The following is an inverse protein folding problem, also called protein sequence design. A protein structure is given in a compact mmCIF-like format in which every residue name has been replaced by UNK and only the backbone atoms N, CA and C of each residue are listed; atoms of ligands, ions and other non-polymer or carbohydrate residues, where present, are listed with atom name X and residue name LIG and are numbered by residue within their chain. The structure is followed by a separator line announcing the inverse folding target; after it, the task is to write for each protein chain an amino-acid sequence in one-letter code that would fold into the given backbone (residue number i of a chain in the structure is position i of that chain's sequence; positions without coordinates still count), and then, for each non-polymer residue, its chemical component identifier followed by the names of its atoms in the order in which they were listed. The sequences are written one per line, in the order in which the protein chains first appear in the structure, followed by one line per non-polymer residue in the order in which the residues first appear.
data_IF_671755939316
#
_entry.id   IF_671755939316
#
_cell.length_a   1.000
_cell.length_b   1.000
_cell.length_c   1.000
_cell.angle_alpha   90.00
_cell.angle_beta   90.00
_cell.angle_gamma   90.00
#
_symmetry.space_group_name_H-M   'P 1'
#
loop_
_entity.id
_entity.type
_entity.pdbx_description
1 polymer ?
#
# COMPACT_ATOMS: atom_id res chain seq x y z
N UNK A 1 -49.02 11.68 -15.42
CA UNK A 1 -48.94 12.01 -14.30
C UNK A 1 -47.29 12.31 -14.16
N UNK A 2 -46.24 11.07 -14.36
CA UNK A 2 -44.67 11.71 -14.41
C UNK A 2 -44.24 12.10 -15.56
N UNK A 3 -44.45 11.78 -16.70
CA UNK A 3 -44.07 12.60 -18.00
C UNK A 3 -44.67 14.48 -17.98
N UNK A 4 -46.24 14.55 -17.49
CA UNK A 4 -46.57 15.51 -17.53
C UNK A 4 -46.06 16.76 -16.45
N UNK A 5 -45.79 16.13 -15.22
CA UNK A 5 -45.15 16.70 -14.43
C UNK A 5 -43.48 17.05 -14.42
N UNK A 6 -42.67 16.15 -15.13
CA UNK A 6 -41.15 16.47 -15.63
C UNK A 6 -41.85 17.75 -16.56
N UNK A 7 -42.41 17.63 -17.29
CA UNK A 7 -42.54 18.83 -18.41
C UNK A 7 -42.84 20.03 -17.78
N UNK A 8 -44.02 20.32 -16.82
CA UNK A 8 -44.29 21.21 -16.11
C UNK A 8 -43.10 21.56 -15.29
N UNK A 9 -42.42 20.64 -15.02
CA UNK A 9 -41.26 21.01 -13.90
C UNK A 9 -40.00 21.65 -14.89
N UNK A 10 -39.77 21.23 -15.91
CA UNK A 10 -39.19 21.55 -17.05
C UNK A 10 -39.04 23.74 -17.62
N UNK A 11 -40.51 23.61 -17.97
CA UNK A 11 -41.03 25.27 -17.97
C UNK A 11 -40.92 26.03 -17.13
N UNK A 12 -41.18 25.54 -15.59
CA UNK A 12 -40.52 26.40 -14.20
C UNK A 12 -39.44 26.54 -14.48
N UNK A 13 -38.39 25.26 -14.69
CA UNK A 13 -36.68 25.57 -14.99
C UNK A 13 -36.68 27.10 -15.74
N UNK A 14 -37.17 26.71 -17.37
CA UNK A 14 -37.30 28.15 -18.45
C UNK A 14 -37.32 29.30 -17.60
N UNK A 15 -38.69 29.44 -16.89
CA UNK A 15 -38.77 30.23 -16.48
C UNK A 15 -38.31 31.22 -14.79
N UNK A 16 -37.66 30.45 -14.27
CA UNK A 16 -36.36 30.44 -13.32
C UNK A 16 -37.53 30.34 -12.08
N UNK A 17 -38.32 29.52 -12.16
CA UNK A 17 -39.24 29.15 -11.09
C UNK A 17 -39.12 27.94 -10.34
N UNK A 18 -37.92 28.54 -9.53
CA UNK A 18 -37.00 26.95 -9.24
C UNK A 18 -37.75 26.03 -8.03
N UNK A 19 -38.54 27.00 -7.21
CA UNK A 19 -38.84 26.47 -6.02
C UNK A 19 -40.50 26.24 -6.20
N UNK A 20 -41.09 26.21 -7.57
CA UNK A 20 -41.91 25.81 -8.22
C UNK A 20 -42.01 24.64 -8.77
N UNK A 21 -40.78 24.16 -9.17
CA UNK A 21 -40.54 23.33 -10.33
C UNK A 21 -39.87 22.24 -8.88
N UNK A 22 -39.48 22.47 -7.89
CA UNK A 22 -38.69 21.73 -6.85
C UNK A 22 -39.88 20.86 -6.17
N UNK A 23 -40.72 21.97 -6.29
CA UNK A 23 -42.29 20.96 -4.86
C UNK A 23 -43.10 20.28 -6.07
N UNK A 24 -43.11 20.48 -7.30
CA UNK A 24 -43.95 19.53 -8.50
C UNK A 24 -42.73 18.08 -8.53
N UNK A 25 -41.71 18.80 -8.71
CA UNK A 25 -40.89 17.11 -8.80
C UNK A 25 -40.67 16.75 -7.62
N UNK A 26 -40.92 16.82 -6.24
CA UNK A 26 -40.86 16.35 -5.02
C UNK A 26 -42.31 15.71 -4.68
N UNK A 27 -43.18 16.41 -5.04
CA UNK A 27 -44.69 15.59 -5.00
C UNK A 27 -44.48 14.04 -6.05
N UNK A 28 -44.02 14.75 -7.20
CA UNK A 28 -44.10 13.36 -7.91
C UNK A 28 -43.02 12.37 -8.09
N UNK A 29 -42.16 12.37 -7.23
CA UNK A 29 -41.17 11.86 -6.82
C UNK A 29 -42.02 10.53 -5.75
N UNK A 30 -43.10 11.03 -5.31
CA UNK A 30 -43.51 10.18 -4.20
C UNK A 30 -44.24 9.24 -4.68
N UNK A 31 -44.78 9.68 -6.57
CA UNK A 31 -45.90 8.67 -6.58
C UNK A 31 -45.63 7.61 -7.62
N UNK A 32 -44.13 7.95 -8.12
CA UNK A 32 -43.16 7.71 -9.09
C UNK A 32 -41.56 7.25 -8.69
N UNK A 33 -41.11 6.29 -8.56
CA UNK A 33 -39.46 6.61 -8.59
C UNK A 33 -38.87 6.67 -10.01
N UNK A 34 -39.15 7.74 -10.79
CA UNK A 34 -38.82 7.75 -12.11
C UNK A 34 -37.01 8.83 -12.03
N UNK A 35 -36.30 7.74 -12.62
CA UNK A 35 -34.87 8.08 -12.58
C UNK A 35 -34.49 9.88 -13.08
N UNK A 36 -35.62 10.13 -13.88
CA UNK A 36 -35.50 11.44 -14.86
C UNK A 36 -36.11 12.63 -13.74
N UNK A 37 -36.65 12.24 -13.19
CA UNK A 37 -37.43 13.20 -12.17
C UNK A 37 -36.09 14.13 -11.04
N UNK A 38 -35.38 13.02 -10.67
CA UNK A 38 -34.48 12.94 -9.54
C UNK A 38 -33.32 13.99 -10.60
N UNK A 39 -33.39 13.65 -12.09
CA UNK A 39 -32.00 14.55 -11.95
C UNK A 39 -32.65 15.68 -12.68
N UNK A 40 -33.65 16.01 -12.88
CA UNK A 40 -34.36 17.47 -13.30
C UNK A 40 -34.33 18.21 -11.80
N UNK A 41 -34.52 17.57 -10.44
CA UNK A 41 -35.07 18.32 -9.15
C UNK A 41 -33.57 18.33 -9.15
N UNK A 42 -32.00 17.86 -9.16
CA UNK A 42 -30.89 18.18 -9.22
C UNK A 42 -30.73 19.57 -9.53
N UNK A 43 -30.89 19.56 -10.89
CA UNK A 43 -30.64 20.74 -11.61
C UNK A 43 -31.57 21.95 -11.33
N UNK A 44 -32.86 21.74 -10.41
CA UNK A 44 -33.44 22.87 -9.26
C UNK A 44 -32.88 23.36 -8.24
N UNK A 45 -32.79 22.41 -7.43
CA UNK A 45 -31.52 22.33 -6.39
C UNK A 45 -30.46 23.21 -6.78
N UNK A 46 -29.57 22.55 -7.68
CA UNK A 46 -28.03 23.81 -8.03
C UNK A 46 -28.78 25.33 -7.88
N UNK A 47 -29.64 25.48 -8.64
CA UNK A 47 -29.91 27.06 -9.52
C UNK A 47 -30.22 27.71 -7.81
N UNK A 48 -31.01 26.71 -6.46
CA UNK A 48 -31.33 27.49 -5.77
C UNK A 48 -30.14 27.37 -4.38
N UNK A 49 -28.91 26.92 -4.91
CA UNK A 49 -27.74 26.88 -4.07
C UNK A 49 -28.26 25.72 -2.66
N UNK A 50 -29.25 24.97 -2.94
CA UNK A 50 -29.87 23.83 -2.09
C UNK A 50 -28.78 22.60 -2.38
N UNK A 51 -27.39 22.60 -2.38
CA UNK A 51 -26.21 21.56 -2.90
C UNK A 51 -26.64 20.24 -2.03
N UNK A 52 -26.59 20.30 -0.53
CA UNK A 52 -26.78 19.42 0.13
C UNK A 52 -28.13 18.60 0.11
N UNK A 53 -28.96 19.01 -0.59
CA UNK A 53 -30.45 18.31 -1.23
C UNK A 53 -30.28 17.66 -3.01
N UNK A 54 -29.48 18.76 -3.26
CA UNK A 54 -29.20 17.89 -4.55
C UNK A 54 -28.13 16.63 -4.83
N UNK A 55 -27.13 16.60 -3.33
CA UNK A 55 -26.11 15.38 -3.48
C UNK A 55 -27.08 14.56 -3.14
N UNK A 56 -28.03 14.21 -2.45
CA UNK A 56 -29.38 13.10 -1.92
C UNK A 56 -29.42 12.71 -3.15
N UNK A 57 -30.16 13.43 -4.31
CA UNK A 57 -31.12 13.16 -5.19
C UNK A 57 -30.15 12.63 -6.53
N UNK A 58 -28.66 13.11 -6.31
CA UNK A 58 -27.45 12.53 -7.00
C UNK A 58 -26.92 10.72 -6.96
N UNK A 59 -26.79 10.64 -5.61
CA UNK A 59 -26.94 9.63 -4.80
C UNK A 59 -28.03 8.47 -4.81
N UNK A 60 -29.01 8.83 -4.76
CA UNK A 60 -30.77 8.09 -5.09
C UNK A 60 -30.38 7.96 -7.00
N UNK A 61 -30.10 8.66 -7.68
CA UNK A 61 -29.99 8.15 -8.68
C UNK A 61 -28.91 6.92 -8.66
N UNK A 62 -27.44 6.98 -8.84
CA UNK A 62 -26.60 5.93 -8.70
C UNK A 62 -27.31 4.77 -7.78
N UNK A 63 -28.32 4.87 -6.87
CA UNK A 63 -28.96 3.70 -6.13
C UNK A 63 -29.64 2.90 -6.94
N UNK A 64 -30.47 4.15 -7.58
CA UNK A 64 -31.94 3.53 -8.86
C UNK A 64 -30.98 2.46 -9.92
N UNK A 65 -30.79 3.38 -10.36
CA UNK A 65 -29.28 2.94 -11.37
C UNK A 65 -28.09 2.49 -11.76
N UNK A 66 -27.16 2.02 -11.03
CA UNK A 66 -25.66 1.87 -10.69
C UNK A 66 -25.52 1.80 -12.03
N UNK A 67 -25.53 1.77 -13.26
CA UNK A 67 -24.98 1.58 -14.96
C UNK A 67 -25.09 2.38 -15.43
N UNK A 68 -25.66 3.90 -15.13
CA UNK A 68 -25.98 4.92 -15.57
C UNK A 68 -25.15 6.22 -15.45
N UNK A 69 -24.06 6.22 -16.62
CA UNK A 69 -23.29 6.99 -15.66
C UNK A 69 -23.74 9.01 -15.29
N UNK A 70 -25.01 9.29 -15.32
CA UNK A 70 -25.53 10.35 -15.36
C UNK A 70 -25.27 10.55 -14.00
N UNK A 71 -25.69 9.34 -13.39
CA UNK A 71 -25.90 10.12 -11.53
C UNK A 71 -24.57 10.41 -10.83
N UNK A 72 -23.64 9.68 -10.90
CA UNK A 72 -22.05 9.83 -10.82
C UNK A 72 -21.25 11.21 -11.41
N UNK A 73 -21.82 11.35 -12.95
CA UNK A 73 -21.41 13.09 -13.41
C UNK A 73 -22.37 14.19 -12.44
N UNK A 74 -23.20 13.93 -12.26
CA UNK A 74 -23.97 14.97 -11.29
C UNK A 74 -23.12 15.25 -10.26
N UNK A 75 -22.89 13.71 -9.29
CA UNK A 75 -22.53 13.74 -7.74
C UNK A 75 -21.31 14.47 -7.79
N UNK A 76 -20.27 14.45 -8.77
CA UNK A 76 -19.58 14.76 -8.96
C UNK A 76 -19.06 16.53 -9.27
N UNK A 77 -19.98 16.46 -10.25
CA UNK A 77 -19.92 17.92 -10.65
C UNK A 77 -20.52 18.83 -9.15
N UNK A 78 -21.31 18.58 -7.98
CA UNK A 78 -22.08 18.74 -6.74
C UNK A 78 -20.98 18.94 -5.88
N UNK A 79 -19.76 17.87 -5.93
CA UNK A 79 -18.74 17.94 -4.82
C UNK A 79 -17.86 18.61 -5.60
N UNK A 80 -17.54 18.89 -6.51
CA UNK A 80 -16.60 19.99 -7.24
C UNK A 80 -16.98 21.11 -6.47
N UNK A 81 -18.45 21.74 -6.87
CA UNK A 81 -19.09 23.08 -6.09
C UNK A 81 -18.83 23.04 -4.23
N UNK A 82 -19.12 22.06 -4.27
CA UNK A 82 -18.51 21.82 -2.67
C UNK A 82 -16.81 21.80 -2.06
N UNK A 83 -16.44 22.09 -3.14
CA UNK A 83 -14.88 21.94 -2.79
C UNK A 83 -14.28 20.51 -1.75
N UNK A 84 -15.27 19.66 -2.45
CA UNK A 84 -15.17 18.17 -1.84
C UNK A 84 -13.98 17.47 -2.76
N UNK A 85 -13.06 17.46 -2.98
CA UNK A 85 -12.43 17.41 -4.45
C UNK A 85 -11.74 15.45 -4.03
N UNK A 86 -11.78 15.43 -2.84
CA UNK A 86 -11.06 13.99 -2.71
C UNK A 86 -12.84 12.81 -2.96
N UNK A 87 -14.00 13.30 -2.67
CA UNK A 87 -15.17 12.68 -2.70
C UNK A 87 -15.17 12.77 -4.17
N UNK A 88 -15.19 14.21 -5.50
CA UNK A 88 -15.26 14.27 -6.63
C UNK A 88 -14.23 13.39 -7.31
N UNK A 89 -13.13 12.40 -6.75
CA UNK A 89 -12.29 11.41 -7.52
C UNK A 89 -13.24 10.03 -7.42
N UNK A 90 -13.42 9.98 -6.27
CA UNK A 90 -14.15 8.35 -5.96
C UNK A 90 -15.30 8.34 -6.83
N UNK A 91 -15.92 9.63 -6.45
CA UNK A 91 -17.84 9.34 -7.13
C UNK A 91 -17.22 9.36 -9.16
N UNK A 92 -15.89 10.04 -9.75
CA UNK A 92 -15.54 9.63 -10.98
C UNK A 92 -15.16 7.95 -10.70
N UNK A 93 -14.45 7.23 -10.07
CA UNK A 93 -13.76 6.27 -10.10
C UNK A 93 -14.79 5.44 -10.03
N UNK A 94 -15.67 5.30 -9.15
CA UNK A 94 -17.10 4.95 -8.88
C UNK A 94 -18.14 4.43 -10.56
N UNK A 95 -18.20 5.92 -10.99
CA UNK A 95 -19.10 6.00 -12.20
C UNK A 95 -17.88 4.92 -12.98
N UNK A 96 -16.82 4.81 -13.00
CA UNK A 96 -15.83 4.16 -14.52
C UNK A 96 -16.00 2.56 -13.91
N UNK A 97 -16.08 2.37 -12.79
CA UNK A 97 -16.04 0.84 -12.18
C UNK A 97 -17.47 0.15 -12.41
N UNK A 98 -18.72 1.30 -12.59
CA UNK A 98 -19.71 0.49 -13.14
C UNK A 98 -20.63 1.01 -13.88
N UNK A 99 -20.10 1.98 -14.90
CA UNK A 99 -20.60 2.01 -16.22
C UNK A 99 -19.83 1.21 -17.39
N UNK A 100 -20.77 0.99 -18.90
CA UNK A 100 -20.69 0.31 -19.70
C UNK A 100 -19.37 1.61 -20.42
N UNK A 101 -18.50 0.96 -20.82
CA UNK A 101 -17.12 1.55 -21.73
C UNK A 101 -17.67 2.69 -22.53
N UNK A 102 -19.08 1.51 -23.33
CA UNK A 102 -19.55 1.93 -24.58
C UNK A 102 -20.47 3.45 -24.51
N UNK A 103 -20.69 3.58 -23.24
CA UNK A 103 -21.73 4.69 -23.00
C UNK A 103 -20.74 5.84 -23.42
N UNK A 104 -21.81 6.61 -24.19
CA UNK A 104 -21.14 8.26 -24.43
C UNK A 104 -20.77 9.40 -23.38
N UNK A 105 -21.33 8.76 -22.05
CA UNK A 105 -20.66 9.78 -20.91
C UNK A 105 -19.69 9.07 -20.15
N UNK A 106 -19.52 7.54 -20.73
CA UNK A 106 -17.96 7.45 -19.88
C UNK A 106 -16.62 8.09 -19.96
N UNK A 107 -16.65 8.42 -21.54
CA UNK A 107 -16.02 9.77 -21.57
C UNK A 107 -15.81 11.27 -20.59
N UNK A 108 -16.92 11.24 -20.81
CA UNK A 108 -16.83 12.45 -19.95
C UNK A 108 -16.55 11.98 -18.07
N UNK A 109 -16.77 10.94 -17.83
CA UNK A 109 -16.07 10.58 -16.41
C UNK A 109 -15.14 10.43 -16.70
N UNK A 110 -13.90 9.66 -17.55
CA UNK A 110 -12.54 9.70 -17.69
C UNK A 110 -12.12 10.97 -17.86
N UNK A 111 -12.31 11.91 -18.19
CA UNK A 111 -12.02 13.19 -18.54
C UNK A 111 -12.14 14.27 -17.18
N UNK A 112 -13.55 13.86 -16.83
CA UNK A 112 -13.91 14.39 -14.75
C UNK A 112 -12.53 13.95 -14.41
N UNK A 113 -12.06 12.95 -13.64
CA UNK A 113 -11.56 12.27 -13.27
C UNK A 113 -10.03 12.44 -13.39
N UNK A 114 -9.72 13.06 -14.88
CA UNK A 114 -8.10 13.34 -14.88
C UNK A 114 -8.08 14.88 -14.86
N UNK A 115 -9.26 15.88 -14.89
CA UNK A 115 -9.07 17.36 -14.26
C UNK A 115 -9.61 17.08 -12.54
N UNK A 116 -10.13 16.54 -11.79
CA UNK A 116 -10.28 16.42 -10.90
C UNK A 116 -8.97 15.86 -9.71
N UNK A 117 -8.23 15.08 -10.56
CA UNK A 117 -6.98 14.35 -9.93
C UNK A 117 -6.13 15.65 -9.98
N UNK A 118 -6.23 16.58 -11.69
CA UNK A 118 -5.21 17.78 -11.59
C UNK A 118 -5.61 18.90 -10.68
N UNK A 119 -6.80 19.03 -10.45
CA UNK A 119 -7.20 19.79 -9.27
C UNK A 119 -7.04 19.54 -7.68
N UNK A 120 -6.83 18.22 -7.21
CA UNK A 120 -6.51 17.55 -6.25
C UNK A 120 -5.04 17.87 -6.17
N UNK A 121 -4.33 17.58 -6.77
CA UNK A 121 -3.34 17.56 -6.63
C UNK A 121 -2.68 19.12 -6.98
N UNK A 122 -2.89 20.01 -7.40
CA UNK A 122 -3.04 21.46 -7.36
C UNK A 122 -3.08 22.01 -5.81
N UNK A 123 -4.25 21.65 -5.21
CA UNK A 123 -4.62 21.74 -3.76
C UNK A 123 -3.35 21.41 -2.87
N UNK A 124 -2.92 19.96 -3.19
CA UNK A 124 -1.93 19.49 -2.71
C UNK A 124 -0.66 20.35 -2.51
N UNK A 125 -0.53 21.09 -4.11
CA UNK A 125 0.45 22.26 -3.89
C UNK A 125 -0.12 23.24 -3.48
N UNK A 126 -1.18 23.54 -3.01
CA UNK A 126 -1.82 25.24 -2.19
C UNK A 126 -0.59 26.00 -1.22
N UNK A 127 -0.20 26.90 -1.44
CA UNK A 127 0.92 27.44 -0.52
C UNK A 127 0.07 27.61 1.02
N UNK A 128 -1.09 27.43 0.88
CA UNK A 128 -2.00 27.47 2.33
C UNK A 128 -1.84 26.04 2.98
N UNK A 129 -1.65 24.92 1.78
CA UNK A 129 -1.68 23.51 2.46
C UNK A 129 -0.30 23.65 2.93
N UNK A 130 0.34 24.21 2.48
CA UNK A 130 1.91 24.02 2.83
C UNK A 130 2.24 25.03 4.41
N UNK A 131 1.32 26.37 4.65
CA UNK A 131 1.37 27.18 5.50
C UNK A 131 1.01 26.46 6.97
N UNK A 132 0.16 25.42 6.54
CA UNK A 132 -0.49 24.69 7.42
C UNK A 132 0.36 23.10 7.89
N UNK A 133 0.97 22.62 7.23
CA UNK A 133 2.09 21.33 7.16
C UNK A 133 3.40 22.65 8.08
N UNK A 134 3.86 23.94 8.00
CA UNK A 134 4.85 24.14 8.62
C UNK A 134 4.16 24.54 10.00
N UNK A 135 3.54 24.69 9.61
CA UNK A 135 2.61 25.56 11.35
C UNK A 135 2.63 24.31 12.57
N UNK A 136 2.38 23.07 11.83
CA UNK A 136 2.11 21.59 12.61
C UNK A 136 3.82 20.70 12.73
N UNK A 137 4.28 21.23 11.96
CA UNK A 137 5.85 20.36 11.70
C UNK A 137 6.77 21.93 12.68
N UNK A 138 6.63 21.22 14.16
CA UNK A 138 7.58 22.39 14.91
C UNK A 138 9.19 22.26 15.00
N UNK A 139 9.39 20.68 14.74
CA UNK A 139 11.15 20.58 14.72
C UNK A 139 11.32 20.89 13.39
N UNK A 140 10.46 20.48 12.25
CA UNK A 140 11.07 20.96 11.13
C UNK A 140 11.68 19.88 10.51
N UNK A 141 11.38 18.49 10.73
CA UNK A 141 12.06 17.38 9.93
C UNK A 141 11.62 17.29 9.00
N UNK A 142 10.42 17.99 8.36
CA UNK A 142 9.28 17.22 7.02
C UNK A 142 8.76 16.58 7.02
N UNK A 143 8.25 16.12 8.52
CA UNK A 143 6.82 15.00 8.38
C UNK A 143 6.17 15.49 9.89
N UNK A 144 5.12 15.29 10.27
CA UNK A 144 4.25 15.98 11.05
C UNK A 144 4.07 14.58 12.32
N UNK A 145 4.36 14.40 13.00
CA UNK A 145 4.40 13.19 14.23
C UNK A 145 3.00 13.65 15.42
N UNK A 146 2.95 12.31 15.65
CA UNK A 146 1.52 12.26 16.74
C UNK A 146 1.43 13.52 17.84
N UNK A 147 2.68 13.85 18.36
CA UNK A 147 3.19 15.29 19.45
C UNK A 147 2.05 16.57 18.58
N UNK A 148 2.88 16.60 17.57
CA UNK A 148 2.24 17.83 16.64
C UNK A 148 1.34 17.70 16.18
N UNK A 149 0.42 16.73 16.31
CA UNK A 149 -1.37 16.65 15.64
C UNK A 149 -1.54 16.83 16.87
N UNK A 150 -1.22 16.10 17.96
CA UNK A 150 -2.17 16.13 19.55
C UNK A 150 -1.91 17.46 19.89
N UNK A 151 -0.95 18.26 19.56
CA UNK A 151 -0.85 19.91 19.95
C UNK A 151 -1.79 21.09 19.15
N UNK A 152 -1.77 20.63 18.05
CA UNK A 152 -2.36 21.24 17.08
C UNK A 152 -3.69 21.05 17.34
N UNK A 153 -4.79 19.75 17.42
CA UNK A 153 -5.88 19.54 17.66
C UNK A 153 -6.06 19.73 19.28
N UNK A 154 -5.20 19.68 20.11
CA UNK A 154 -5.35 20.56 21.59
C UNK A 154 -5.83 22.51 21.33
N UNK A 155 -4.76 22.35 20.59
CA UNK A 155 -4.96 24.42 20.86
C UNK A 155 -6.43 24.78 19.68
N UNK A 156 -7.55 23.32 19.16
CA UNK A 156 -8.28 23.54 18.57
C UNK A 156 -9.81 23.33 19.70
N UNK A 157 -9.23 22.33 20.28
CA UNK A 157 -10.45 21.60 20.90
C UNK A 157 -10.38 21.86 22.70
N UNK A 158 -9.28 22.66 23.74
CA UNK A 158 -8.87 22.70 24.29
C UNK A 158 -9.20 21.56 25.47
N UNK A 159 -9.23 20.54 24.72
CA UNK A 159 -9.74 19.15 25.33
C UNK A 159 -8.34 18.07 24.90
N UNK A 160 -7.48 18.18 26.08
CA UNK A 160 -6.03 16.92 26.03
C UNK A 160 -6.23 15.48 25.41
N UNK A 161 -7.30 14.85 26.39
CA UNK A 161 -7.77 13.77 26.21
C UNK A 161 -8.59 13.45 24.68
N UNK A 162 -9.12 14.09 24.50
CA UNK A 162 -10.30 14.15 22.97
C UNK A 162 -8.75 14.30 21.92
N UNK A 163 -8.09 15.55 21.92
CA UNK A 163 -7.07 15.72 21.38
C UNK A 163 -6.13 14.92 20.85
N UNK A 164 -5.60 13.82 21.75
CA UNK A 164 -4.51 12.42 21.81
C UNK A 164 -5.41 11.29 21.17
N UNK A 165 -6.85 11.40 21.41
CA UNK A 165 -7.58 10.15 20.55
C UNK A 165 -7.53 10.72 19.50
N UNK A 166 -8.29 11.73 18.91
CA UNK A 166 -8.06 11.98 17.13
C UNK A 166 -6.98 12.04 16.95
N UNK A 167 -5.66 12.97 17.16
CA UNK A 167 -4.52 12.19 16.83
C UNK A 167 -4.25 10.77 16.30
N UNK A 168 -4.27 10.16 17.46
CA UNK A 168 -4.05 8.70 17.43
C UNK A 168 -4.80 8.20 16.42
N UNK A 169 -6.13 8.45 16.34
CA UNK A 169 -7.20 8.04 15.14
C UNK A 169 -6.69 8.19 13.67
N UNK A 170 -5.84 9.42 13.62
CA UNK A 170 -6.34 9.84 12.03
C UNK A 170 -4.78 9.85 11.65
N UNK A 171 -3.38 9.08 12.52
CA UNK A 171 -2.35 8.83 12.24
C UNK A 171 -2.83 7.29 11.90
N UNK A 172 -3.29 6.01 12.50
CA UNK A 172 -3.72 5.07 11.76
C UNK A 172 -4.02 4.59 11.05
N UNK A 173 -5.37 5.95 10.26
CA UNK A 173 -6.39 5.89 9.15
C UNK A 173 -5.26 6.38 7.79
N UNK A 174 -4.25 7.21 7.91
CA UNK A 174 -3.17 7.89 6.76
C UNK A 174 -1.98 6.94 6.75
N UNK A 175 -1.34 6.42 7.53
CA UNK A 175 -0.10 5.74 7.84
C UNK A 175 -0.17 4.72 7.36
N UNK A 176 -0.37 4.17 6.29
CA UNK A 176 -0.13 2.51 5.71
C UNK A 176 1.01 1.70 6.57
N UNK A 177 1.92 2.45 6.52
CA UNK A 177 3.35 1.94 7.09
C UNK A 177 3.70 1.68 8.55
N UNK A 178 2.44 2.27 9.23
CA UNK A 178 2.62 2.12 10.60
C UNK A 178 4.39 3.14 11.26
N UNK A 179 4.51 3.95 10.96
CA UNK A 179 5.81 4.85 11.14
C UNK A 179 5.55 6.01 12.25
N UNK A 180 3.77 6.05 11.72
CA UNK A 180 3.39 7.08 13.14
C UNK A 180 4.19 8.75 12.74
N UNK A 181 4.29 8.72 12.15
CA UNK A 181 4.52 10.27 11.18
C UNK A 181 3.82 10.51 9.84
N UNK A 182 3.07 11.61 9.24
CA UNK A 182 2.88 12.05 8.31
C UNK A 182 3.81 13.09 7.39
N UNK A 183 3.78 12.48 6.24
CA UNK A 183 4.74 13.01 5.39
C UNK A 183 4.01 14.59 5.03
N UNK A 184 4.44 15.04 4.31
CA UNK A 184 3.49 16.32 3.24
C UNK A 184 2.15 15.96 2.25
N UNK A 185 2.16 14.91 1.51
CA UNK A 185 1.42 14.17 1.26
C UNK A 185 0.33 13.18 2.12
N UNK A 186 0.59 13.12 2.73
CA UNK A 186 0.09 12.18 3.85
C UNK A 186 -0.83 13.29 5.14
N UNK A 187 -0.67 13.94 5.19
CA UNK A 187 -1.00 15.41 5.98
C UNK A 187 -1.90 16.23 4.81
N UNK A 188 -1.56 16.74 4.04
CA UNK A 188 -2.63 17.53 2.92
C UNK A 188 -3.98 16.43 2.54
N UNK A 189 -3.73 15.09 2.52
CA UNK A 189 -4.65 14.25 2.30
C UNK A 189 -5.46 14.14 3.33
N UNK A 190 -5.19 14.14 4.68
CA UNK A 190 -5.83 14.54 6.12
C UNK A 190 -6.53 15.52 6.15
N UNK A 191 -5.95 16.85 5.68
CA UNK A 191 -6.73 17.64 6.01
C UNK A 191 -7.75 17.85 5.14
N UNK A 192 -7.51 17.39 3.47
CA UNK A 192 -8.99 17.41 2.75
C UNK A 192 -9.83 16.31 3.33
N UNK A 193 -9.34 14.86 4.40
CA UNK A 193 -10.35 14.53 4.22
C UNK A 193 -11.21 14.79 5.52
N UNK A 194 -10.71 16.06 6.69
CA UNK A 194 -11.11 16.78 7.27
C UNK A 194 -12.34 17.34 7.25
N UNK A 195 -11.69 18.15 6.21
CA UNK A 195 -12.57 19.36 5.30
C UNK A 195 -14.09 18.65 4.63
N UNK A 196 -13.89 17.47 3.84
CA UNK A 196 -14.83 16.51 3.63
C UNK A 196 -15.58 15.98 4.91
N UNK A 197 -14.95 15.78 5.75
CA UNK A 197 -15.77 15.33 6.93
C UNK A 197 -16.59 16.21 7.68
N UNK A 198 -16.16 17.41 8.02
CA UNK A 198 -16.54 18.66 8.76
C UNK A 198 -17.73 19.32 7.16
N UNK A 199 -17.56 18.80 6.32
CA UNK A 199 -18.43 19.35 5.17
C UNK A 199 -18.14 21.17 5.20
N UNK A 200 -16.97 21.47 5.23
CA UNK A 200 -16.67 22.57 5.23
C UNK A 200 -15.89 22.99 4.48
N UNK A 201 -15.54 23.67 3.80
CA UNK A 201 -14.44 24.23 2.50
C UNK A 201 -13.03 23.99 3.21
N UNK A 202 -11.96 23.88 2.13
CA UNK A 202 -10.65 23.57 2.76
C UNK A 202 -10.18 25.24 3.25
N UNK A 203 -10.75 26.19 2.17
CA UNK A 203 -10.36 27.59 3.10
C UNK A 203 -10.71 28.00 4.31
N UNK A 204 -12.08 27.91 4.71
CA UNK A 204 -12.56 27.73 5.83
C UNK A 204 -12.23 26.84 7.19
N UNK A 205 -11.74 25.88 6.89
CA UNK A 205 -11.03 25.07 7.76
C UNK A 205 -9.84 25.45 8.12
N UNK A 206 -8.79 25.81 7.10
CA UNK A 206 -7.87 27.02 7.08
C UNK A 206 -7.64 28.06 7.79
N UNK A 207 -8.37 28.98 7.61
CA UNK A 207 -8.27 29.99 8.78
C UNK A 207 -9.19 29.78 10.10
N UNK A 208 -10.03 28.45 10.50
CA UNK A 208 -9.95 28.34 11.43
C UNK A 208 -8.69 27.66 12.13
N UNK A 209 -7.99 26.57 11.71
CA UNK A 209 -6.75 26.11 12.16
C UNK A 209 -5.86 27.22 12.48
N UNK A 210 -5.77 28.06 11.42
CA UNK A 210 -4.60 29.27 11.61
C UNK A 210 -4.76 30.38 12.85
N UNK A 211 -6.35 30.56 13.36
CA UNK A 211 -6.91 31.34 13.91
C UNK A 211 -6.63 30.84 15.68
N UNK A 212 -7.17 29.43 16.02
CA UNK A 212 -6.68 28.45 16.73
C UNK A 212 -5.38 28.10 17.34
N UNK A 213 -4.55 28.73 16.46
CA UNK A 213 -3.28 28.30 16.50
C UNK A 213 -2.21 29.59 17.10
N UNK A 214 -3.21 30.93 17.03
CA UNK A 214 -2.85 32.49 16.83
C UNK A 214 -3.25 32.59 18.54
N UNK A 215 -4.43 32.46 18.60
CA UNK A 215 -4.81 32.74 19.79
C UNK A 215 -4.53 31.56 21.24
N UNK A 216 -3.70 30.22 20.30
CA UNK A 216 -3.68 29.48 21.95
C UNK A 216 -2.87 29.68 22.31
N UNK A 217 -3.05 30.24 24.28
CA UNK A 217 -2.05 30.15 25.00
C UNK A 217 -0.88 29.38 25.29
N UNK A 218 0.48 29.74 25.40
CA UNK A 218 1.69 28.81 25.69
C UNK A 218 1.09 27.25 26.56
N UNK A 219 1.23 26.46 25.49
CA UNK A 219 0.95 25.44 26.68
C UNK A 219 2.10 24.52 27.12
N UNK A 220 0.90 24.55 28.53
CA UNK A 220 1.78 24.04 29.83
C UNK A 220 3.28 22.94 29.96
N UNK A 221 4.00 22.62 29.94
CA UNK A 221 4.68 21.77 30.67
C UNK A 221 4.73 20.89 30.79
N UNK A 222 3.49 20.67 31.64
CA UNK A 222 2.16 19.33 32.05
C UNK A 222 1.63 18.66 31.11
N UNK A 223 1.29 19.13 29.85
CA UNK A 223 0.47 18.89 29.09
C UNK A 223 1.65 18.50 28.41
N UNK A 224 2.86 18.93 27.96
CA UNK A 224 3.92 18.37 26.84
C UNK A 224 4.26 16.86 27.43
N UNK A 225 4.74 16.90 28.68
CA UNK A 225 4.55 15.82 29.45
C UNK A 225 3.78 14.35 29.25
N UNK A 226 2.18 14.51 29.64
CA UNK A 226 1.66 14.06 29.14
C UNK A 226 1.36 13.48 27.60
N UNK A 227 1.51 14.31 26.89
CA UNK A 227 1.34 14.06 25.20
C UNK A 227 2.97 13.22 25.08
N UNK A 228 3.79 13.52 25.35
CA UNK A 228 5.25 12.61 25.30
C UNK A 228 5.30 11.07 26.15
N UNK A 229 4.65 11.12 27.14
CA UNK A 229 4.23 10.06 27.96
C UNK A 229 3.09 9.08 26.88
N UNK A 230 2.38 9.42 26.63
CA UNK A 230 1.11 8.74 25.42
C UNK A 230 2.24 8.50 24.33
N UNK A 231 3.07 9.25 23.61
CA UNK A 231 3.64 8.99 22.44
C UNK A 231 4.52 7.87 22.35
N UNK A 232 5.06 7.16 23.87
CA UNK A 232 5.87 6.53 24.27
C UNK A 232 4.89 5.23 24.60
N UNK A 233 3.74 5.23 25.17
CA UNK A 233 3.06 4.07 25.51
C UNK A 233 2.72 3.53 24.10
N UNK A 234 1.97 4.53 23.04
CA UNK A 234 1.53 4.31 21.41
C UNK A 234 3.14 3.39 21.30
N UNK A 235 4.13 3.62 21.17
CA UNK A 235 5.18 3.06 20.20
C UNK A 235 5.48 1.95 21.04
N UNK A 236 5.08 1.76 22.38
CA UNK A 236 5.54 0.50 23.17
C UNK A 236 4.13 -0.69 22.81
N UNK A 237 3.08 -0.22 22.43
CA UNK A 237 1.89 -0.95 21.94
C UNK A 237 2.43 -1.19 20.84
N UNK A 238 3.21 -0.69 19.45
CA UNK A 238 3.42 -1.09 17.96
C UNK A 238 4.09 -2.39 18.33
N UNK A 239 5.28 -1.81 19.47
CA UNK A 239 6.16 -3.32 19.12
C UNK A 239 5.76 -4.31 19.78
N UNK A 240 4.59 -4.63 20.64
CA UNK A 240 3.62 -5.90 20.71
C UNK A 240 3.04 -6.37 19.96
N UNK A 241 2.27 -5.15 19.41
CA UNK A 241 1.32 -5.87 18.08
C UNK A 241 2.52 -6.40 16.94
N UNK A 242 2.89 -5.88 16.58
CA UNK A 242 4.51 -6.11 15.47
C UNK A 242 4.62 -7.88 16.53
N UNK A 243 5.17 -7.94 17.39
CA UNK A 243 5.69 -9.07 17.99
C UNK A 243 4.36 -9.89 18.31
N UNK A 244 3.59 -9.77 18.55
CA UNK A 244 2.40 -10.57 18.57
C UNK A 244 1.98 -11.25 17.03
N UNK A 245 2.41 -10.35 15.94
CA UNK A 245 2.02 -10.69 14.30
C UNK A 245 3.05 -11.69 13.91
N UNK A 246 4.24 -11.46 14.76
CA UNK A 246 5.37 -12.09 14.12
C UNK A 246 5.02 -13.49 15.07
N UNK A 247 4.76 -13.23 16.00
CA UNK A 247 4.40 -14.68 17.26
C UNK A 247 3.32 -15.59 16.47
N UNK A 248 2.11 -15.15 15.76
CA UNK A 248 1.09 -15.55 15.25
C UNK A 248 1.62 -16.07 13.82
N UNK A 249 3.26 -15.49 13.14
CA UNK A 249 3.65 -16.29 12.71
C UNK A 249 4.67 -17.45 12.35
N UNK A 250 4.12 -17.92 13.97
CA UNK A 250 4.55 -19.43 13.88
C UNK A 250 3.42 -20.25 13.52
N UNK A 251 4.81 -21.36 12.05
CA UNK A 251 4.02 -22.09 11.57
C UNK A 251 3.16 -23.06 12.68
N UNK A 252 1.98 -23.78 12.04
CA UNK A 252 1.47 -24.29 12.96
C UNK A 252 1.75 -26.02 12.30
N UNK A 253 1.82 -26.86 13.32
CA UNK A 253 2.61 -28.09 13.60
C UNK A 253 2.40 -29.23 12.41
N UNK A 254 1.21 -29.12 11.50
CA UNK A 254 1.60 -29.09 10.20
C UNK A 254 1.92 -29.10 9.22
N UNK A 255 2.19 -27.37 8.75
CA UNK A 255 2.87 -26.84 7.87
C UNK A 255 3.83 -27.54 8.40
N UNK A 256 4.52 -27.56 9.87
CA UNK A 256 5.98 -27.71 10.00
C UNK A 256 6.50 -28.68 9.57
N UNK A 257 5.48 -29.66 9.68
CA UNK A 257 5.92 -31.06 9.14
C UNK A 257 5.91 -30.97 7.68
N UNK A 258 5.06 -30.34 7.45
CA UNK A 258 5.31 -30.64 5.84
C UNK A 258 6.52 -30.14 5.26
N UNK A 259 7.02 -28.83 5.83
CA UNK A 259 8.33 -28.07 5.15
C UNK A 259 9.51 -28.85 5.49
N UNK A 260 9.39 -29.49 6.74
CA UNK A 260 10.38 -30.57 6.94
C UNK A 260 10.43 -31.43 6.08
N UNK A 261 9.22 -32.46 5.28
CA UNK A 261 9.50 -33.00 4.03
C UNK A 261 9.94 -32.72 3.01
N UNK A 262 10.05 -31.42 2.66
CA UNK A 262 10.44 -30.26 1.74
C UNK A 262 12.17 -30.25 2.11
N UNK A 263 12.26 -29.79 3.55
CA UNK A 263 14.07 -29.91 3.61
C UNK A 263 14.14 -31.01 3.55
N UNK A 264 13.98 -32.59 4.26
CA UNK A 264 14.57 -33.64 3.63
C UNK A 264 14.99 -33.98 1.93
N UNK A 265 14.35 -33.47 1.59
CA UNK A 265 14.03 -33.59 -0.19
C UNK A 265 14.87 -32.41 -0.55
N UNK A 266 15.51 -31.34 -0.23
CA UNK A 266 16.61 -30.48 -0.43
C UNK A 266 17.95 -30.37 0.06
N UNK A 267 17.85 -31.19 1.20
CA UNK A 267 19.33 -31.15 1.99
C UNK A 267 19.55 -32.94 1.37
N UNK A 268 20.84 -32.54 0.47
CA UNK A 268 20.83 -33.56 -1.26
C UNK A 268 22.04 -34.48 -0.24
N UNK A 269 23.04 -33.63 0.58
CA UNK A 269 24.14 -33.99 1.67
C UNK A 269 23.83 -34.36 2.46
N UNK A 270 22.90 -34.75 3.14
CA UNK A 270 22.52 -34.75 4.59
C UNK A 270 23.11 -34.20 5.99
N UNK A 271 23.80 -33.21 5.46
CA UNK A 271 24.67 -32.15 6.84
C UNK A 271 23.22 -32.11 7.67
N UNK A 272 22.04 -32.25 7.25
CA UNK A 272 21.09 -31.41 8.43
C UNK A 272 20.75 -29.87 8.69
N UNK A 273 21.44 -29.22 7.07
CA UNK A 273 21.48 -27.36 6.88
C UNK A 273 20.86 -27.41 5.32
N UNK A 274 20.40 -26.70 4.77
CA UNK A 274 20.20 -26.26 3.06
C UNK A 274 21.52 -25.20 3.18
N UNK A 275 22.08 -25.34 2.14
CA UNK A 275 22.97 -24.64 1.75
C UNK A 275 22.80 -24.07 0.55
N UNK A 276 23.59 -22.92 -0.03
CA UNK A 276 22.66 -22.16 -0.87
C UNK A 276 22.56 -23.23 -2.09
N UNK A 277 23.23 -23.48 -3.10
CA UNK A 277 23.67 -24.44 -3.72
C UNK A 277 22.27 -25.37 -4.17
N UNK A 278 21.69 -26.53 -2.54
CA UNK A 278 20.86 -26.89 -2.53
C UNK A 278 19.77 -25.92 -2.58
N UNK A 279 19.53 -25.00 -2.11
CA UNK A 279 18.61 -24.15 -2.36
C UNK A 279 18.30 -23.62 -3.32
N UNK A 280 18.99 -23.40 -4.18
CA UNK A 280 19.28 -22.99 -5.63
C UNK A 280 18.38 -23.93 -6.63
N UNK A 281 19.26 -24.96 -6.68
CA UNK A 281 18.95 -26.24 -6.84
C UNK A 281 17.06 -26.95 -7.17
N UNK A 282 16.97 -26.52 -5.72
CA UNK A 282 15.24 -26.85 -5.32
C UNK A 282 14.59 -25.77 -6.19
N UNK A 283 14.96 -24.92 -6.03
CA UNK A 283 13.86 -23.37 -6.61
C UNK A 283 14.01 -23.40 -8.17
N UNK A 284 15.08 -23.77 -8.76
CA UNK A 284 15.05 -23.68 -10.19
C UNK A 284 14.00 -24.95 -10.60
N UNK A 285 14.04 -26.32 -9.93
CA UNK A 285 13.36 -27.13 -10.27
C UNK A 285 11.67 -26.73 -10.17
N UNK A 286 11.41 -26.02 -9.42
CA UNK A 286 9.94 -25.31 -9.25
C UNK A 286 9.31 -24.31 -9.83
N UNK A 287 10.37 -23.24 -10.21
CA UNK A 287 10.34 -22.55 -11.54
C UNK A 287 10.08 -23.02 -12.86
N UNK A 288 11.26 -24.19 -13.06
CA UNK A 288 11.31 -24.33 -14.13
C UNK A 288 9.39 -25.75 -14.48
N UNK A 289 9.13 -26.08 -13.47
CA UNK A 289 7.99 -26.94 -13.35
C UNK A 289 6.54 -25.77 -13.21
N UNK A 290 6.64 -25.00 -12.79
CA UNK A 290 5.62 -23.74 -13.10
C UNK A 290 5.67 -23.27 -14.03
N UNK A 291 7.04 -23.39 -15.36
CA UNK A 291 6.99 -22.63 -15.80
C UNK A 291 6.81 -23.45 -17.60
N UNK A 292 6.75 -24.69 -17.70
CA UNK A 292 6.87 -25.78 -18.41
C UNK A 292 4.96 -26.05 -18.54
N UNK A 293 4.21 -25.69 -17.02
CA UNK A 293 2.64 -25.49 -17.25
C UNK A 293 1.98 -24.11 -17.79
N UNK A 294 2.38 -23.31 -18.56
CA UNK A 294 2.60 -21.85 -18.99
C UNK A 294 3.40 -21.89 -20.05
N UNK A 295 3.06 -22.67 -21.36
CA UNK A 295 3.17 -22.19 -23.07
C UNK A 295 4.25 -22.90 -23.58
N UNK A 296 4.37 -23.27 -24.72
CA UNK A 296 5.38 -23.73 -25.53
C UNK A 296 6.51 -22.83 -26.24
N UNK A 297 7.33 -22.92 -26.83
CA UNK A 297 8.30 -22.85 -27.55
C UNK A 297 8.72 -21.52 -27.36
N UNK A 298 10.20 -21.71 -27.57
CA UNK A 298 11.19 -20.31 -27.74
C UNK A 298 11.41 -19.03 -27.01
N UNK A 299 12.73 -18.61 -26.33
CA UNK A 299 13.64 -18.09 -26.48
C UNK A 299 15.19 -17.94 -25.32
N UNK A 300 16.13 -17.96 -25.68
CA UNK A 300 17.59 -18.57 -24.74
C UNK A 300 17.29 -16.77 -24.27
N UNK A 301 16.71 -15.85 -24.76
CA UNK A 301 16.98 -14.68 -23.83
C UNK A 301 15.51 -14.88 -22.64
N UNK A 302 14.71 -15.64 -22.46
CA UNK A 302 13.69 -15.32 -21.32
C UNK A 302 14.80 -16.33 -20.39
N UNK A 303 15.42 -17.61 -20.97
CA UNK A 303 16.02 -18.42 -19.84
C UNK A 303 16.99 -17.19 -19.15
N UNK A 304 17.77 -16.16 -19.57
CA UNK A 304 18.39 -15.48 -18.47
C UNK A 304 18.20 -14.69 -17.82
N UNK A 305 16.64 -14.05 -17.65
CA UNK A 305 15.87 -13.42 -17.14
C UNK A 305 15.41 -13.95 -15.89
N UNK A 306 15.35 -15.17 -15.94
CA UNK A 306 14.48 -16.19 -14.92
C UNK A 306 15.82 -16.85 -14.42
N UNK A 307 16.78 -16.63 -14.54
CA UNK A 307 18.14 -17.41 -13.75
C UNK A 307 18.09 -16.19 -12.71
N UNK A 308 17.96 -15.17 -13.21
CA UNK A 308 18.04 -13.47 -12.04
C UNK A 308 16.91 -13.38 -11.04
N UNK A 309 15.90 -14.11 -11.26
CA UNK A 309 14.96 -14.10 -10.58
C UNK A 309 14.98 -15.34 -9.82
N UNK A 310 15.68 -16.52 -9.72
CA UNK A 310 15.93 -17.93 -8.94
C UNK A 310 16.90 -16.85 -7.99
N UNK A 311 18.06 -16.48 -8.36
CA UNK A 311 19.22 -16.47 -7.75
C UNK A 311 18.38 -15.25 -6.49
N UNK A 312 17.70 -14.38 -7.29
CA UNK A 312 17.55 -13.02 -6.23
C UNK A 312 17.02 -13.72 -5.11
N UNK A 313 15.51 -14.99 -5.73
CA UNK A 313 14.86 -15.36 -4.34
C UNK A 313 15.73 -16.23 -3.88
N UNK A 314 16.76 -17.02 -4.25
CA UNK A 314 17.32 -17.56 -3.27
C UNK A 314 17.78 -16.76 -2.28
N UNK A 315 18.73 -15.69 -2.50
CA UNK A 315 19.24 -14.77 -1.82
C UNK A 315 18.26 -13.96 -0.26
N UNK A 316 16.82 -13.74 -1.10
CA UNK A 316 15.98 -13.57 -0.36
C UNK A 316 15.66 -14.61 1.04
N UNK A 317 15.48 -15.77 0.42
CA UNK A 317 15.19 -16.65 1.45
C UNK A 317 16.68 -17.45 2.68
N UNK A 318 17.60 -17.24 1.60
CA UNK A 318 18.84 -17.23 2.71
C UNK A 318 19.15 -15.72 3.85
N UNK A 319 18.29 -14.87 3.16
CA UNK A 319 18.09 -13.76 4.28
C UNK A 319 17.78 -13.76 6.02
N UNK A 320 16.72 -15.55 5.92
CA UNK A 320 16.23 -16.06 7.36
C UNK A 320 17.41 -16.31 7.93
N UNK A 321 18.81 -16.70 7.85
CA UNK A 321 19.84 -17.50 8.27
C UNK A 321 20.01 -15.94 9.83
N UNK A 322 19.83 -16.75 11.27
CA UNK A 322 19.52 -15.97 12.20
C UNK A 322 20.97 -16.63 12.83
N UNK A 323 21.91 -17.30 12.61
CA UNK A 323 23.04 -17.57 13.25
C UNK A 323 24.37 -17.33 12.51
N UNK A 324 24.03 -16.74 11.41
CA UNK A 324 25.06 -16.20 10.06
C UNK A 324 25.83 -17.29 10.04
N UNK A 325 25.42 -18.64 9.88
CA UNK A 325 26.37 -19.35 9.29
C UNK A 325 26.22 -19.71 7.78
N UNK A 326 25.63 -19.08 7.18
CA UNK A 326 25.05 -19.03 5.77
C UNK A 326 24.62 -20.29 4.77
N UNK A 327 23.80 -21.24 6.43
CA UNK A 327 23.29 -22.03 5.54
C UNK A 327 22.01 -21.93 6.74
N UNK A 328 20.79 -23.38 5.98
CA UNK A 328 19.53 -22.90 6.91
C UNK A 328 19.22 -24.56 7.59
N UNK A 329 18.91 -23.82 8.98
CA UNK A 329 18.81 -24.57 9.75
C UNK A 329 16.62 -25.33 9.49
N UNK A 330 16.50 -26.02 10.19
CA UNK A 330 15.08 -26.95 9.47
C UNK A 330 14.08 -25.98 10.20
N UNK A 331 14.52 -24.65 11.08
CA UNK A 331 13.48 -24.07 11.42
C UNK A 331 13.50 -22.80 10.95
N UNK A 332 14.93 -22.28 10.45
CA UNK A 332 14.89 -20.95 9.47
C UNK A 332 14.70 -21.29 7.95
N UNK A 333 14.50 -22.49 7.69
CA UNK A 333 14.41 -22.97 6.34
C UNK A 333 12.54 -22.80 6.59
N UNK A 334 11.87 -23.44 7.79
CA UNK A 334 10.74 -24.04 7.49
C UNK A 334 9.57 -21.82 7.71
N UNK A 335 10.15 -21.29 8.32
CA UNK A 335 10.25 -20.08 8.62
C UNK A 335 10.22 -19.20 6.95
N UNK A 336 11.44 -19.43 6.34
CA UNK A 336 11.84 -18.62 5.13
C UNK A 336 10.86 -19.10 4.03
N UNK A 337 10.45 -20.29 3.82
CA UNK A 337 9.11 -20.90 2.82
C UNK A 337 8.18 -20.02 3.02
N UNK A 338 7.74 -20.28 3.99
CA UNK A 338 6.51 -19.52 4.82
C UNK A 338 6.28 -17.77 4.51
N UNK A 339 7.30 -17.15 4.70
CA UNK A 339 7.89 -15.92 4.11
C UNK A 339 7.60 -15.96 3.08
N UNK A 340 8.03 -16.63 2.28
CA UNK A 340 8.60 -16.79 0.66
C UNK A 340 7.05 -17.25 -0.12
N UNK A 341 6.25 -18.18 0.48
CA UNK A 341 4.28 -18.27 0.09
C UNK A 341 3.95 -16.90 0.27
N UNK A 342 4.20 -16.09 1.53
CA UNK A 342 3.28 -15.03 1.71
C UNK A 342 3.96 -13.79 -0.02
N UNK A 343 4.93 -13.77 -0.12
CA UNK A 343 5.83 -12.87 -1.43
C UNK A 343 5.50 -13.36 -2.38
N UNK A 344 5.31 -14.57 -2.42
CA UNK A 344 4.78 -14.94 -4.24
C UNK A 344 3.09 -14.85 -4.03
N UNK A 345 2.58 -14.79 -3.19
CA UNK A 345 0.89 -14.89 -2.90
C UNK A 345 0.30 -15.86 -3.16
N UNK A 346 1.18 -16.98 -2.81
CA UNK A 346 0.53 -18.55 -2.94
C UNK A 346 0.32 -19.18 -1.49
N UNK A 347 -0.64 -20.20 -1.48
CA UNK A 347 -0.74 -21.12 -0.05
C UNK A 347 0.30 -21.39 -0.25
N UNK A 348 0.48 -21.69 1.59
CA UNK A 348 1.81 -22.50 2.24
C UNK A 348 1.92 -24.16 1.41
N UNK A 349 1.00 -24.27 2.11
CA UNK A 349 0.91 -26.01 1.38
C UNK A 349 0.31 -26.73 -0.05
N UNK A 350 -0.18 -25.64 -0.73
CA UNK A 350 -0.47 -25.67 -2.38
C UNK A 350 1.15 -25.58 -2.99
N UNK A 351 2.20 -24.44 -2.10
CA UNK A 351 3.23 -24.49 -2.85
C UNK A 351 4.49 -25.21 -2.27
N UNK A 352 4.51 -26.43 -1.05
CA UNK A 352 4.96 -26.89 -0.36
C UNK A 352 4.84 -28.46 -0.86
N UNK A 353 3.26 -28.45 -1.42
CA UNK A 353 3.20 -30.18 -2.15
C UNK A 353 3.82 -29.56 -3.61
N UNK A 354 3.22 -28.55 -3.94
CA UNK A 354 4.31 -28.82 -5.67
C UNK A 354 5.53 -29.30 -5.54
N UNK A 355 6.26 -28.69 -4.80
CA UNK A 355 7.75 -28.27 -4.30
C UNK A 355 8.46 -29.80 -4.21
N UNK A 356 7.69 -30.55 -2.87
CA UNK A 356 8.02 -31.77 -2.96
C UNK A 356 7.60 -32.69 -3.81
N UNK A 357 6.68 -32.75 -4.92
CA UNK A 357 6.19 -33.67 -6.12
C UNK A 357 7.55 -33.06 -7.06
N UNK A 358 7.60 -31.68 -7.58
CA UNK A 358 8.52 -31.32 -8.41
C UNK A 358 10.18 -32.00 -7.85
N UNK A 359 10.35 -31.92 -6.78
CA UNK A 359 11.74 -32.24 -6.15
C UNK A 359 12.11 -33.71 -6.11
N UNK A 360 10.66 -34.72 -6.03
CA UNK A 360 10.68 -36.07 -5.60
C UNK A 360 10.83 -36.09 -7.89
N UNK A 361 10.67 -35.54 -8.83
CA UNK A 361 11.05 -36.09 -9.99
C UNK A 361 11.89 -35.74 -10.39
N UNK A 362 13.10 -37.36 -10.77
CA UNK A 362 13.95 -37.54 -11.58
C UNK A 362 14.21 -36.97 -12.79
N UNK A 363 14.76 -35.90 -13.04
CA UNK A 363 15.27 -35.49 -14.52
C UNK A 363 16.60 -34.65 -14.09
N UNK A 364 17.78 -35.29 -13.04
CA UNK A 364 18.90 -34.67 -13.80
C UNK A 364 19.16 -34.49 -14.83
N UNK A 365 19.12 -33.58 -15.94
CA UNK A 365 19.54 -32.91 -17.44
C UNK A 365 21.34 -32.92 -17.08
N UNK A 366 21.36 -33.05 -18.71
CA UNK A 366 23.21 -32.97 -18.67
C UNK A 366 23.73 -31.78 -18.54
N UNK A 367 22.87 -30.65 -18.41
CA UNK A 367 23.56 -29.47 -17.95
C UNK A 367 23.77 -29.27 -17.09
N UNK A 368 22.82 -30.00 -15.49
CA UNK A 368 23.53 -29.37 -14.28
C UNK A 368 24.92 -30.23 -13.43
N UNK A 369 24.95 -31.44 -14.54
CA UNK A 369 26.36 -31.59 -14.59
C UNK A 369 27.37 -31.15 -15.52
N UNK A 370 27.57 -30.19 -16.18
CA UNK A 370 28.33 -29.17 -16.87
C UNK A 370 28.63 -27.88 -15.41
N UNK A 371 27.61 -27.54 -15.04
CA UNK A 371 27.65 -25.92 -14.17
C UNK A 371 28.44 -26.83 -12.65
N UNK A 372 28.04 -28.07 -12.27
CA UNK A 372 29.00 -28.37 -10.84
C UNK A 372 30.67 -28.65 -11.28
N UNK A 373 30.29 -28.53 -12.69
CA UNK A 373 31.99 -28.93 -12.89
C UNK A 373 32.58 -27.68 -13.13
N UNK A 374 31.83 -26.35 -13.85
CA UNK A 374 32.43 -24.87 -13.58
C UNK A 374 32.36 -24.27 -12.74
N UNK A 375 31.98 -24.53 -11.21
CA UNK A 375 32.12 -23.92 -10.30
C UNK A 375 33.57 -24.13 -9.32
N UNK A 376 34.73 -23.76 -8.98
CA UNK A 376 35.70 -23.81 -8.22
C UNK A 376 35.17 -24.17 -7.38
N UNK A 377 35.84 -25.62 -6.89
CA UNK A 377 35.54 -25.78 -5.13
C UNK A 377 36.16 -25.05 -3.95
N UNK A 378 35.64 -23.75 -3.90
CA UNK A 378 36.55 -22.94 -2.50
C UNK A 378 35.82 -23.02 -1.52
N UNK A 379 34.51 -23.83 -1.56
CA UNK A 379 33.54 -23.78 -0.19
C UNK A 379 33.56 -25.58 0.31
N UNK A 380 34.76 -26.49 -0.19
CA UNK A 380 34.39 -27.53 0.58
C UNK A 380 35.12 -27.59 1.83
N UNK A 381 34.34 -27.50 3.00
CA UNK A 381 34.84 -27.95 4.56
C UNK A 381 35.53 -29.48 4.52
N UNK A 382 37.11 -29.23 4.88
CA UNK A 382 37.53 -30.92 4.41
C UNK A 382 37.51 -31.60 6.29
N UNK A 383 36.56 -32.71 5.83
CA UNK A 383 36.99 -33.70 6.65
C UNK A 383 37.37 -35.21 5.80
N UNK A 384 38.41 -35.39 5.94
CA UNK A 384 39.19 -36.94 6.00
C UNK A 384 38.63 -38.07 5.46
N UNK A 385 39.10 -38.43 4.17
CA UNK A 385 39.43 -39.77 4.25
C UNK A 385 40.55 -39.98 3.13
N UNK A 386 41.79 -40.67 3.78
CA UNK A 386 43.32 -41.06 2.95
C UNK A 386 42.86 -42.10 2.07
N UNK A 387 43.56 -41.92 0.90
CA UNK A 387 44.52 -42.75 0.19
C UNK A 387 44.81 -42.68 -1.34
N UNK A 388 46.08 -42.11 -1.76
CA UNK A 388 47.05 -42.74 -2.92
C UNK A 388 46.87 -42.90 -4.22
N UNK A 389 47.03 -42.07 -5.44
CA UNK A 389 48.31 -42.30 -6.07
C UNK A 389 48.64 -41.10 -6.52
N UNK A 390 49.52 -40.29 -6.86
CA UNK A 390 50.05 -40.33 -8.11
C UNK A 390 49.92 -38.85 -9.42
N UNK A 391 49.96 -38.03 -9.52
CA UNK A 391 51.55 -37.34 -9.71
C UNK A 391 51.51 -36.18 -10.76
N UNK A 392 52.12 -34.98 -10.88
CA UNK A 392 52.51 -34.07 -11.86
C UNK A 392 52.15 -32.79 -11.87
N UNK A 393 52.64 -31.58 -11.33
CA UNK A 393 53.16 -30.32 -11.94
C UNK A 393 52.09 -29.46 -12.48
N UNK A 394 52.06 -28.47 -11.42
CA UNK A 394 52.06 -26.68 -12.07
C UNK A 394 51.22 -26.25 -12.92
N UNK A 395 50.38 -25.45 -12.25
CA UNK A 395 51.04 -23.59 -12.14
C UNK A 395 50.32 -22.31 -10.98
N UNK A 396 51.52 -21.73 -10.58
CA UNK A 396 50.55 -21.21 -9.35
C UNK A 396 49.50 -19.52 -9.61
N UNK A 397 48.83 -19.41 -8.92
CA UNK A 397 48.04 -17.67 -8.58
C UNK A 397 46.90 -17.79 -8.53
N UNK A 398 46.35 -17.31 -6.79
CA UNK A 398 46.59 -16.38 -5.88
C UNK A 398 46.64 -15.03 -6.47
N UNK A 399 46.18 -14.18 -6.02
CA UNK A 399 45.23 -13.94 -4.63
C UNK A 399 44.17 -12.58 -5.28
N UNK A 400 42.79 -11.89 -4.99
CA UNK A 400 42.55 -11.98 -3.96
C UNK A 400 41.50 -10.96 -3.79
N UNK A 401 40.56 -10.85 -2.58
CA UNK A 401 39.49 -10.55 -1.93
C UNK A 401 39.72 -8.42 -1.98
N UNK A 402 38.68 -8.07 -2.41
CA UNK A 402 38.24 -6.67 -1.69
C UNK A 402 37.09 -6.20 -0.54
N UNK A 403 37.56 -6.34 0.05
CA UNK A 403 36.83 -5.66 1.58
C UNK A 403 37.78 -5.58 2.79
N UNK A 404 38.69 -4.44 2.61
CA UNK A 404 39.38 -4.12 4.29
C UNK A 404 38.82 -2.35 3.61
N UNK A 405 38.33 -1.90 4.01
CA UNK A 405 38.18 -0.18 4.06
C UNK A 405 37.45 -0.10 5.56
N UNK A 406 38.09 0.48 6.38
CA UNK A 406 37.80 1.23 8.00
C UNK A 406 39.19 0.70 8.90
N UNK A 407 39.38 1.78 9.41
CA UNK A 407 39.68 2.94 10.00
C UNK A 407 41.41 3.80 10.48
N UNK A 408 40.92 4.46 10.10
CA UNK A 408 41.95 6.43 10.83
C UNK A 408 43.63 5.44 11.55
N UNK A 409 44.28 6.60 10.58
CA UNK A 409 45.23 7.36 11.55
C UNK A 409 45.79 8.39 10.75
N UNK A 410 45.66 9.55 11.71
CA UNK A 410 46.37 11.00 11.14
C UNK A 410 48.35 10.63 11.15
N UNK A 411 49.03 11.80 11.32
CA UNK A 411 50.21 12.54 11.32
C UNK A 411 50.84 12.26 9.32
N UNK A 412 51.34 13.75 9.61
CA UNK A 412 52.12 14.69 9.33
C UNK A 412 53.14 14.43 8.37
N UNK A 413 53.50 15.52 8.47
CA UNK A 413 54.86 16.60 7.76
C UNK A 413 55.71 16.33 6.30
N UNK A 414 55.78 17.12 6.06
CA UNK A 414 56.81 17.55 5.26
C UNK A 414 57.52 16.66 3.57
N UNK A 415 57.30 17.59 2.35
CA UNK A 415 58.30 18.61 1.58
C UNK A 415 57.42 19.55 0.58
#
# INVERSE_FOLDING_TARGET
MSTESIAKAKEALKGGNWDEATDVLTKAIQDADVYSLFATRVQALMNQKKFKAAIKDAQAMTAANPSDCRGYLLQAKLLRTLSKYTAEVEAYQDGLAACDRNDKSYVLLERGLQDARQISKSILNDSRMMELFILFDKDQDSTVDFKEVALGLYQLCDDLEDAQRKAAGLLLMMDENDQRVLTYEQFAKLIMAMSAASAMSFGDLYEQLKDGSKNAAPVSQEILNQIQATQAELAKARERVKAENEAKKTLDALSYGRTAVLFDLWDLDKSGTIDFQELLTGLRKYQRAALTNSFSNNSATLQTNILADVERDALQIMGHDKDSNQELDKEEFAHAIANYAEFIGTDLHELIDFMCVVSSQSETTEYETMYSDATPSYFSSSSHKKSLKGGGSKFYQSLGTILDMGEVAEEEEGE
#
